data_IF_330128281401
#
_entry.id   IF_330128281401
#
_cell.length_a   1.000
_cell.length_b   1.000
_cell.length_c   1.000
_cell.angle_alpha   90.00
_cell.angle_beta   90.00
_cell.angle_gamma   90.00
#
_symmetry.space_group_name_H-M   'P 1'
#
loop_
_entity.id
_entity.type
_entity.pdbx_description
1 polymer ?
#
# COMPACT_ATOMS: atom_id res chain seq x y z
N UNK A 1 8.80 -1.75 18.06
CA UNK A 1 9.32 -0.86 16.39
C UNK A 1 8.68 0.49 16.15
N UNK A 2 9.92 1.59 16.14
CA UNK A 2 9.53 2.72 15.51
C UNK A 2 9.02 2.80 14.25
N UNK A 3 7.77 4.02 13.87
CA UNK A 3 7.80 4.32 13.06
C UNK A 3 8.59 4.91 11.82
N UNK A 4 9.13 4.53 10.99
CA UNK A 4 10.00 5.40 9.68
C UNK A 4 9.72 5.47 8.63
N UNK A 5 9.81 7.09 8.60
CA UNK A 5 9.54 7.80 7.27
C UNK A 5 10.77 6.88 6.35
N UNK A 6 10.10 6.96 5.26
CA UNK A 6 11.64 6.32 3.93
C UNK A 6 11.88 7.32 3.60
N UNK A 7 13.64 6.83 3.36
CA UNK A 7 14.09 7.58 2.61
C UNK A 7 14.68 6.54 1.53
N UNK A 8 13.65 5.60 0.99
CA UNK A 8 14.29 4.78 -0.13
C UNK A 8 13.60 4.85 -1.30
N UNK A 9 11.81 5.74 -1.08
CA UNK A 9 10.74 5.67 -2.05
C UNK A 9 10.75 6.97 -2.53
N UNK A 10 9.78 7.75 -3.63
CA UNK A 10 9.45 8.89 -3.41
C UNK A 10 8.45 8.71 -4.56
N UNK A 11 7.50 9.69 -4.35
CA UNK A 11 6.14 9.79 -4.76
C UNK A 11 6.19 10.85 -6.33
N UNK A 12 6.06 9.66 -7.79
CA UNK A 12 5.78 10.60 -9.05
C UNK A 12 4.72 10.17 -9.78
N UNK A 13 4.55 10.67 -11.16
CA UNK A 13 4.11 10.16 -11.89
C UNK A 13 4.40 9.15 -12.48
N UNK A 14 2.86 7.99 -12.39
CA UNK A 14 3.22 6.81 -12.74
C UNK A 14 2.66 6.75 -14.30
N UNK A 15 3.05 6.32 -15.20
CA UNK A 15 2.58 6.21 -16.74
C UNK A 15 1.51 5.00 -16.73
N UNK A 16 0.29 5.51 -16.98
CA UNK A 16 -1.59 5.21 -16.44
C UNK A 16 -1.92 4.67 -15.50
N UNK A 17 -1.57 5.73 -14.32
CA UNK A 17 -1.83 5.13 -13.02
C UNK A 17 -1.87 6.34 -11.88
N UNK A 18 -1.75 7.44 -12.94
CA UNK A 18 -2.14 9.31 -12.35
C UNK A 18 -0.32 9.45 -11.35
N UNK A 19 -0.36 8.76 -10.37
CA UNK A 19 1.10 8.61 -9.47
C UNK A 19 0.98 7.41 -8.58
N UNK A 20 2.40 6.74 -8.49
CA UNK A 20 2.76 5.90 -7.32
C UNK A 20 4.08 6.06 -7.13
N UNK A 21 4.50 4.61 -6.16
CA UNK A 21 5.36 5.20 -5.17
C UNK A 21 6.90 4.03 -5.97
N UNK A 22 8.31 5.32 -6.30
CA UNK A 22 9.14 5.06 -7.09
C UNK A 22 10.42 4.32 -5.56
N UNK A 23 11.36 3.75 -6.58
CA UNK A 23 12.27 2.90 -5.99
C UNK A 23 13.47 4.31 -5.77
N UNK A 24 13.91 5.35 -4.94
CA UNK A 24 15.29 6.06 -5.19
C UNK A 24 16.54 5.43 -5.20
N UNK A 25 16.60 4.05 -4.96
CA UNK A 25 18.13 3.16 -4.77
C UNK A 25 17.82 1.94 -4.66
N UNK A 26 17.81 1.32 -5.09
CA UNK A 26 18.38 -0.53 -4.86
C UNK A 26 17.90 -0.79 -3.72
N UNK A 27 16.70 -1.76 -3.56
CA UNK A 27 16.39 -2.27 -2.29
C UNK A 27 16.56 -3.39 -2.26
N UNK A 28 17.11 -4.14 -1.09
CA UNK A 28 17.26 -5.53 -1.01
C UNK A 28 15.89 -5.98 -0.58
N UNK A 29 16.23 -7.72 -1.19
CA UNK A 29 14.26 -8.47 -0.80
C UNK A 29 14.42 -8.41 0.96
N UNK A 30 13.64 -8.64 1.68
CA UNK A 30 13.62 -8.28 2.73
C UNK A 30 13.16 -6.93 3.56
N UNK A 31 14.04 -6.00 2.79
CA UNK A 31 14.27 -4.79 3.00
C UNK A 31 12.95 -3.98 4.12
N UNK A 32 12.21 -3.36 4.68
CA UNK A 32 11.42 -2.63 5.45
C UNK A 32 12.10 -1.62 4.57
N UNK A 33 10.33 -0.91 3.70
CA UNK A 33 10.46 0.08 2.62
C UNK A 33 10.09 1.44 4.04
N UNK A 34 9.16 0.83 5.09
CA UNK A 34 8.84 2.00 5.67
C UNK A 34 7.49 1.12 6.59
N UNK A 35 7.66 1.98 7.46
CA UNK A 35 6.18 1.44 8.39
C UNK A 35 5.73 2.59 9.15
N UNK A 36 4.21 2.50 9.08
CA UNK A 36 3.75 3.83 9.21
C UNK A 36 2.49 3.64 10.26
N UNK A 37 2.30 4.79 10.82
CA UNK A 37 0.98 4.96 11.70
C UNK A 37 -0.27 4.41 10.80
N UNK A 38 -1.45 3.91 11.06
CA UNK A 38 -2.83 4.39 10.06
C UNK A 38 -3.86 5.01 10.80
N UNK A 39 -4.68 5.35 10.54
CA UNK A 39 -5.82 5.98 10.84
C UNK A 39 -7.03 4.89 10.87
N UNK A 40 -7.47 4.45 11.45
CA UNK A 40 -8.82 3.45 12.20
C UNK A 40 -9.81 4.25 11.76
N UNK A 41 -10.75 3.31 11.28
CA UNK A 41 -11.91 3.85 10.93
C UNK A 41 -13.36 3.32 11.04
N UNK A 42 -14.71 3.14 10.97
CA UNK A 42 -15.87 2.52 10.81
C UNK A 42 -15.54 2.28 9.07
N UNK A 43 -16.12 0.81 8.98
CA UNK A 43 -16.40 0.70 7.82
C UNK A 43 -17.74 1.84 7.30
N UNK A 44 -18.31 2.18 7.84
CA UNK A 44 -19.61 3.18 7.07
C UNK A 44 -18.93 4.57 7.10
N UNK A 45 -17.92 4.92 7.30
CA UNK A 45 -17.17 6.33 7.58
C UNK A 45 -16.24 6.38 6.28
N UNK A 46 -15.80 5.03 5.56
CA UNK A 46 -15.24 4.47 4.50
C UNK A 46 -15.50 4.56 2.98
N UNK A 47 -16.61 3.53 3.71
CA UNK A 47 -18.05 3.46 2.17
C UNK A 47 -19.10 3.97 2.14
N UNK A 48 -19.50 4.55 3.09
CA UNK A 48 -21.02 5.50 3.44
C UNK A 48 -21.65 4.67 2.80
N UNK A 49 -23.32 5.11 2.71
CA UNK A 49 -24.62 4.56 2.60
C UNK A 49 -24.60 3.80 1.12
N UNK A 50 -24.21 4.89 0.15
CA UNK A 50 -24.22 4.24 -1.52
C UNK A 50 -23.11 4.47 -2.05
N UNK A 51 -23.00 4.75 -3.13
CA UNK A 51 -21.74 3.63 -4.42
C UNK A 51 -20.21 4.00 -3.40
N UNK A 52 -19.49 3.34 -3.82
CA UNK A 52 -18.11 2.97 -3.71
C UNK A 52 -17.96 4.32 -3.85
N UNK A 53 -17.18 4.72 -2.34
CA UNK A 53 -16.48 6.11 -2.23
C UNK A 53 -15.16 6.07 -2.60
N UNK A 54 -14.54 7.47 -3.24
CA UNK A 54 -12.90 7.51 -3.90
C UNK A 54 -12.09 7.18 -2.41
N UNK A 55 -12.29 7.46 -1.28
CA UNK A 55 -11.56 6.81 -0.24
C UNK A 55 -11.50 5.71 0.23
N UNK A 56 -12.14 4.89 -0.10
CA UNK A 56 -12.20 3.45 0.02
C UNK A 56 -11.04 2.48 -1.03
N UNK A 57 -11.22 3.40 -2.15
CA UNK A 57 -9.65 3.04 -3.12
C UNK A 57 -8.83 3.62 -2.62
N UNK A 58 -8.56 3.94 -1.16
CA UNK A 58 -6.71 4.03 -0.23
C UNK A 58 -7.09 3.85 0.68
N UNK A 59 -8.18 3.26 1.47
CA UNK A 59 -8.43 2.05 2.59
C UNK A 59 -7.78 0.38 2.34
N UNK A 60 -7.24 0.42 3.61
CA UNK A 60 -6.92 -1.28 4.19
C UNK A 60 -7.81 -1.84 4.32
N UNK A 61 -8.64 -3.55 4.32
CA UNK A 61 -9.16 -3.58 5.65
C UNK A 61 -8.70 -4.04 6.58
N UNK A 62 -8.75 -3.74 7.97
CA UNK A 62 -8.34 -3.57 8.84
C UNK A 62 -9.33 -4.24 10.54
N UNK A 63 -9.55 -5.84 10.00
CA UNK A 63 -10.19 -6.67 10.80
C UNK A 63 -11.80 -6.47 10.08
N UNK A 64 -12.43 -7.12 10.51
CA UNK A 64 -13.78 -7.32 10.20
C UNK A 64 -14.84 -5.93 9.94
N UNK A 65 -14.81 -5.20 10.93
CA UNK A 65 -15.58 -4.17 10.84
C UNK A 65 -14.94 -3.10 10.63
N UNK A 66 -13.65 -2.89 10.25
CA UNK A 66 -12.99 -1.45 10.36
C UNK A 66 -12.20 -1.41 8.92
N UNK A 67 -11.77 -0.04 8.61
CA UNK A 67 -10.67 -0.08 7.29
C UNK A 67 -9.51 0.61 8.30
N UNK A 68 -8.53 1.46 7.22
CA UNK A 68 -7.55 1.97 8.18
C UNK A 68 -7.05 2.52 6.44
N UNK A 69 -6.48 4.06 7.11
CA UNK A 69 -5.77 4.69 5.66
C UNK A 69 -4.26 4.64 6.77
N UNK A 70 -3.38 4.76 5.24
CA UNK A 70 -1.87 4.45 6.05
C UNK A 70 -1.41 5.57 5.77
N UNK A 71 -0.35 6.15 6.70
CA UNK A 71 0.09 7.27 6.52
C UNK A 71 1.25 6.87 5.84
N UNK A 72 2.38 7.94 5.78
CA UNK A 72 3.54 7.92 5.09
C UNK A 72 2.97 7.90 3.37
N UNK A 73 3.54 6.86 3.23
CA UNK A 73 2.87 6.61 1.36
C UNK A 73 2.47 4.88 1.51
N UNK A 74 2.17 4.86 2.66
CA UNK A 74 1.37 3.78 2.60
C UNK A 74 0.15 3.61 1.63
N UNK A 75 -0.60 4.59 1.40
CA UNK A 75 -1.75 4.46 0.64
C UNK A 75 -1.41 4.80 -0.60
N UNK A 76 -0.39 5.10 -1.17
CA UNK A 76 -0.14 5.35 -2.42
C UNK A 76 0.40 4.47 -3.24
N UNK A 77 0.66 3.10 -2.46
CA UNK A 77 1.33 2.19 -3.84
C UNK A 77 0.36 1.97 -4.60
N UNK A 78 0.64 1.63 -5.93
CA UNK A 78 -0.32 1.07 -6.90
C UNK A 78 -0.38 -0.83 -6.83
N UNK A 79 -1.17 -1.24 -7.09
CA UNK A 79 -1.81 -2.38 -7.54
C UNK A 79 -0.90 -3.46 -8.23
N UNK A 80 -0.34 -4.28 -8.00
CA UNK A 80 0.03 -5.11 -9.16
C UNK A 80 -0.32 -6.72 -8.92
N UNK A 81 -0.66 -7.84 -9.66
CA UNK A 81 -0.80 -8.96 -9.50
C UNK A 81 0.65 -9.67 -9.34
N UNK A 82 1.94 -8.98 -10.09
CA UNK A 82 2.85 -9.31 -9.55
C UNK A 82 3.84 -8.24 -8.79
N UNK A 83 3.59 -8.27 -8.27
CA UNK A 83 3.90 -7.28 -6.65
C UNK A 83 5.49 -6.92 -6.38
N UNK A 84 6.47 -5.83 -5.88
CA UNK A 84 7.86 -6.58 -5.74
C UNK A 84 7.34 -6.13 -4.04
N UNK A 85 6.57 -5.98 -3.44
CA UNK A 85 6.72 -5.70 -2.27
C UNK A 85 5.17 -6.03 -1.80
N UNK A 86 5.62 -5.84 -0.20
CA UNK A 86 3.61 -6.55 0.20
C UNK A 86 4.12 -5.69 1.74
N UNK A 87 2.33 -5.45 2.11
CA UNK A 87 2.23 -4.78 3.64
C UNK A 87 1.44 -5.77 4.02
N UNK A 88 1.88 -5.61 5.50
CA UNK A 88 0.97 -6.23 6.31
C UNK A 88 1.03 -5.20 7.67
N UNK A 89 0.08 -5.95 9.06
CA UNK A 89 -0.45 -5.37 9.63
C UNK A 89 0.69 -5.21 10.99
N UNK A 90 1.17 -4.32 11.87
CA UNK A 90 2.25 -4.79 12.38
C UNK A 90 1.72 -4.27 14.04
N UNK A 91 1.20 -4.66 14.96
CA UNK A 91 0.66 -4.25 15.77
C UNK A 91 -1.15 -3.35 15.66
N UNK A 92 -1.44 -2.85 16.44
CA UNK A 92 -2.69 -2.62 16.37
C UNK A 92 -3.41 -1.59 15.76
N UNK A 93 -1.92 -0.52 15.00
CA UNK A 93 -2.28 0.88 14.46
C UNK A 93 -1.25 1.22 13.67
N UNK A 94 -0.88 -0.02 13.33
CA UNK A 94 0.72 0.26 12.48
C UNK A 94 0.76 -0.93 11.19
N UNK A 95 1.36 -0.47 9.86
CA UNK A 95 1.63 -1.23 8.91
C UNK A 95 2.49 -1.15 8.26
N UNK A 96 3.58 -2.10 7.94
CA UNK A 96 4.89 -2.09 7.23
C UNK A 96 4.33 -2.61 5.72
N UNK A 97 5.70 -2.07 4.63
CA UNK A 97 5.52 -2.12 3.49
C UNK A 97 6.71 -2.53 3.16
N UNK A 98 7.06 -3.81 3.34
CA UNK A 98 8.40 -4.52 2.51
C UNK A 98 8.92 -5.28 1.80
N UNK A 99 10.10 -5.02 0.92
CA UNK A 99 10.24 -5.79 -0.47
C UNK A 99 10.39 -7.23 -0.24
N UNK A 100 10.12 -7.68 -1.50
CA UNK A 100 9.54 -9.40 -1.38
C UNK A 100 10.33 -9.83 -2.67
N UNK A 101 11.12 -8.91 -2.71
CA UNK A 101 12.35 -8.81 -4.12
C UNK A 101 12.95 -8.11 -4.41
N UNK A 102 14.18 -8.04 -4.97
CA UNK A 102 15.20 -6.76 -5.23
C UNK A 102 14.32 -6.08 -5.98
N UNK A 103 14.76 -5.02 -5.60
CA UNK A 103 14.04 -4.04 -6.28
C UNK A 103 15.31 -2.57 -7.27
N UNK A 104 15.08 -2.36 -8.29
CA UNK A 104 16.39 -1.82 -8.53
C UNK A 104 15.32 0.08 -8.91
N UNK A 105 16.60 1.07 -8.32
CA UNK A 105 16.62 1.89 -8.75
C UNK A 105 15.75 2.57 -9.50
N UNK A 106 14.50 2.98 -9.39
CA UNK A 106 13.93 3.95 -10.78
C UNK A 106 12.54 2.93 -11.00
N UNK A 107 12.74 1.60 -10.30
CA UNK A 107 11.49 0.84 -10.29
C UNK A 107 10.29 1.47 -9.50
N UNK A 108 9.12 1.06 -10.44
CA UNK A 108 7.98 1.48 -9.49
C UNK A 108 7.72 0.17 -8.17
N UNK A 109 7.26 0.07 -6.66
CA UNK A 109 7.19 0.06 -6.05
C UNK A 109 5.98 -0.54 -5.88
N UNK A 110 5.48 -1.63 -5.58
CA UNK A 110 3.89 -2.19 -5.99
C UNK A 110 3.28 -3.17 -4.95
N UNK A 111 1.94 -3.18 -5.06
CA UNK A 111 1.61 -3.95 -3.93
C UNK A 111 0.40 -4.77 -4.03
N UNK A 112 0.14 -5.81 -3.92
CA UNK A 112 -1.17 -6.40 -4.07
C UNK A 112 -2.20 -6.46 -3.45
N UNK A 113 -3.39 -5.47 -3.38
CA UNK A 113 -4.08 -4.78 -2.63
C UNK A 113 -4.99 -5.80 -2.09
N UNK A 114 -4.83 -7.64 -2.30
CA UNK A 114 -5.43 -8.22 -1.55
C UNK A 114 -4.66 -8.26 0.22
N UNK A 115 -3.61 -7.79 -0.31
CA UNK A 115 -2.56 -8.22 0.92
C UNK A 115 -1.99 -9.30 1.08
N UNK A 116 -2.23 -10.51 -0.18
CA UNK A 116 -1.34 -11.35 -0.42
C UNK A 116 -0.81 -11.46 -1.29
N UNK A 117 0.35 -11.55 -1.85
CA UNK A 117 1.14 -11.11 -3.20
C UNK A 117 0.60 -12.04 -4.17
N UNK A 118 0.57 -13.05 -3.93
CA UNK A 118 -0.26 -14.27 -4.64
C UNK A 118 -1.41 -14.06 -5.12
N UNK A 119 -2.34 -13.94 -4.42
CA UNK A 119 -3.79 -13.18 -5.04
C UNK A 119 -4.34 -13.20 -5.87
N UNK A 120 -4.94 -13.27 -7.14
CA UNK A 120 -6.08 -12.98 -7.65
C UNK A 120 -7.07 -12.40 -7.93
N UNK A 121 -7.12 -12.20 -6.38
CA UNK A 121 -8.33 -11.36 -6.44
C UNK A 121 -8.88 -10.12 -7.59
N UNK A 122 -9.91 -10.08 -8.10
CA UNK A 122 -10.38 -9.02 -8.58
C UNK A 122 -10.13 -7.60 -8.17
N UNK A 123 -10.08 -6.45 -8.62
CA UNK A 123 -9.75 -5.19 -8.00
C UNK A 123 -11.06 -4.41 -8.26
N UNK A 124 -11.56 -3.37 -7.73
CA UNK A 124 -12.83 -3.00 -7.91
C UNK A 124 -12.61 -1.27 -8.69
N UNK A 125 -11.45 -1.60 -9.14
CA UNK A 125 -11.15 -0.38 -9.94
C UNK A 125 -9.92 -0.75 -11.13
N UNK A 126 -9.79 0.15 -12.39
CA UNK A 126 -8.92 -0.02 -13.30
C UNK A 126 -7.82 -0.24 -12.61
N UNK A 127 -7.02 -1.71 -12.94
CA UNK A 127 -5.46 -1.67 -13.37
C UNK A 127 -4.56 -1.40 -14.62
N UNK A 128 -3.59 -0.01 -14.01
CA UNK A 128 -3.04 0.00 -15.07
C UNK A 128 -1.87 -1.33 -15.92
#
# INVERSE_FOLDING_TARGET
MPHIQSTLVEVKRAQGKGRGVFALADIKKGTIIERVPVVILPLREVFGSGPRTRLAEYAFAWGPDKMAIACGYGSLYNHSYTPNARFYADGPASQVFAAIRNIRSGEEVTVNYDGRPRAKSPVTFEVA
#
